data_IF_737942439362
#
_entry.id   IF_737942439362
#
_cell.length_a   1.000
_cell.length_b   1.000
_cell.length_c   1.000
_cell.angle_alpha   90.00
_cell.angle_beta   90.00
_cell.angle_gamma   90.00
#
_symmetry.space_group_name_H-M   'P 1'
#
loop_
_entity.id
_entity.type
_entity.pdbx_description
1 polymer ?
#
# COMPACT_ATOMS: atom_id res chain seq x y z
N UNK A 1 -8.17 37.29 -23.40
CA UNK A 1 -9.52 35.84 -22.92
C UNK A 1 -8.28 34.87 -22.97
N UNK A 2 -7.81 34.13 -22.00
CA UNK A 2 -8.76 33.86 -20.84
C UNK A 2 -8.61 32.07 -20.92
N UNK A 3 -7.50 31.89 -19.66
CA UNK A 3 -6.35 30.45 -19.59
C UNK A 3 -7.81 29.40 -19.42
N UNK A 4 -6.96 28.22 -20.21
CA UNK A 4 -7.02 27.15 -18.59
C UNK A 4 -6.21 26.26 -19.28
N UNK A 5 -4.80 25.94 -18.09
CA UNK A 5 -4.20 24.50 -18.03
C UNK A 5 -4.60 23.57 -17.06
N UNK A 6 -4.79 22.57 -17.70
CA UNK A 6 -4.96 21.17 -17.17
C UNK A 6 -3.80 20.74 -16.72
N UNK A 7 -4.47 20.65 -15.33
CA UNK A 7 -3.73 20.45 -14.41
C UNK A 7 -3.69 18.66 -13.99
N UNK A 8 -2.60 18.22 -14.11
CA UNK A 8 -2.77 16.44 -14.04
C UNK A 8 -3.14 16.32 -12.22
N UNK A 9 -4.26 16.06 -11.97
CA UNK A 9 -4.31 15.48 -10.51
C UNK A 9 -3.77 14.06 -10.70
N UNK A 10 -2.73 14.10 -9.67
CA UNK A 10 -2.65 12.95 -9.16
C UNK A 10 -3.79 11.86 -8.32
N UNK A 11 -4.27 11.33 -9.02
CA UNK A 11 -5.24 10.46 -8.12
C UNK A 11 -4.37 9.62 -6.99
N UNK A 12 -4.02 9.84 -5.88
CA UNK A 12 -3.69 8.68 -5.01
C UNK A 12 -3.92 7.84 -4.73
N UNK A 13 -4.07 6.78 -5.78
CA UNK A 13 -3.73 5.39 -5.80
C UNK A 13 -3.65 4.65 -4.81
N UNK A 14 -4.44 4.18 -3.66
CA UNK A 14 -3.93 3.21 -2.67
C UNK A 14 -3.81 2.03 -3.12
N UNK A 15 -2.18 2.38 -3.25
CA UNK A 15 -1.78 0.37 -3.44
C UNK A 15 -2.07 -0.11 -2.64
N UNK A 16 -2.85 -1.47 -2.82
CA UNK A 16 -2.72 -2.15 -1.41
C UNK A 16 -1.44 -3.53 -1.66
N UNK A 17 -1.21 -3.63 -0.42
CA UNK A 17 0.32 -4.37 -0.32
C UNK A 17 0.01 -5.57 0.92
N UNK A 18 0.67 -6.95 0.44
CA UNK A 18 0.29 -7.80 1.59
C UNK A 18 1.46 -7.45 2.16
N UNK A 19 1.59 -7.63 3.70
CA UNK A 19 2.96 -7.63 4.47
C UNK A 19 2.65 -8.95 5.48
N UNK A 20 4.06 -9.52 5.72
CA UNK A 20 3.63 -10.77 6.37
C UNK A 20 5.17 -10.20 7.50
N UNK A 21 5.04 -11.01 8.61
CA UNK A 21 5.57 -11.41 9.31
C UNK A 21 6.62 -11.88 9.53
N UNK A 22 7.96 -11.64 9.28
CA UNK A 22 9.04 -12.74 9.24
C UNK A 22 9.43 -13.73 10.54
N UNK A 23 8.88 -13.31 12.19
CA UNK A 23 9.03 -14.22 12.78
C UNK A 23 7.45 -14.92 12.75
N UNK A 24 6.82 -14.69 12.93
CA UNK A 24 5.75 -15.32 13.35
C UNK A 24 4.41 -15.90 12.16
N UNK A 25 5.00 -15.43 11.09
CA UNK A 25 4.14 -15.42 9.75
C UNK A 25 2.90 -14.79 9.34
N UNK A 26 1.73 -13.83 10.15
CA UNK A 26 1.23 -13.17 10.04
C UNK A 26 1.30 -12.60 8.87
N UNK A 27 -0.29 -12.72 8.29
CA UNK A 27 -0.43 -11.71 6.30
C UNK A 27 -1.48 -10.52 7.78
N UNK A 28 -1.38 -9.58 6.75
CA UNK A 28 -1.91 -8.30 6.59
C UNK A 28 -1.76 -7.85 5.43
N UNK A 29 -2.95 -7.09 4.80
CA UNK A 29 -3.22 -6.14 4.04
C UNK A 29 -3.24 -4.51 4.39
N UNK A 30 -2.15 -3.94 4.04
CA UNK A 30 -1.79 -2.60 4.06
C UNK A 30 -1.93 -1.35 2.48
N UNK A 31 -2.42 -0.71 2.99
CA UNK A 31 -2.75 0.69 1.91
C UNK A 31 -1.59 1.79 1.64
N UNK A 32 -0.76 2.00 1.07
CA UNK A 32 -0.19 3.17 0.88
C UNK A 32 -0.40 4.16 0.17
N UNK A 33 -0.76 5.31 0.32
CA UNK A 33 0.82 6.04 1.28
C UNK A 33 0.76 6.14 2.78
N UNK A 34 0.98 4.83 3.45
CA UNK A 34 1.46 5.28 4.92
C UNK A 34 3.34 5.53 4.62
N UNK A 35 3.36 6.14 5.66
CA UNK A 35 4.90 6.06 5.71
C UNK A 35 5.70 5.42 6.59
N UNK A 36 4.92 4.21 7.26
CA UNK A 36 5.88 3.15 7.78
C UNK A 36 4.85 1.62 7.51
N UNK A 37 5.66 0.87 7.16
CA UNK A 37 4.86 -0.76 7.34
C UNK A 37 4.89 -0.63 9.27
N UNK A 38 3.66 -1.57 9.32
CA UNK A 38 3.18 -1.32 10.72
C UNK A 38 4.35 -2.27 11.46
N UNK A 39 4.00 -3.12 12.69
CA UNK A 39 4.15 -3.96 13.28
C UNK A 39 3.27 -5.24 13.06
N UNK A 40 3.57 -6.00 13.29
CA UNK A 40 2.75 -7.58 13.59
C UNK A 40 2.18 -7.08 14.91
N UNK A 41 0.75 -7.36 15.11
CA UNK A 41 -0.24 -7.36 16.15
C UNK A 41 0.07 -8.77 17.19
N UNK A 42 0.23 -9.63 16.58
CA UNK A 42 0.81 -10.58 17.66
C UNK A 42 1.69 -10.93 18.08
N UNK A 43 3.40 -10.60 17.43
CA UNK A 43 4.52 -10.55 18.28
C UNK A 43 5.36 -9.14 18.27
N UNK A 44 4.98 -7.99 17.49
CA UNK A 44 5.30 -7.05 17.64
C UNK A 44 6.61 -6.53 16.56
N UNK A 45 7.04 -7.37 16.30
CA UNK A 45 8.03 -7.42 15.12
C UNK A 45 7.62 -6.68 14.17
N UNK A 46 8.50 -6.06 13.40
CA UNK A 46 8.09 -5.05 12.38
C UNK A 46 8.16 -6.19 11.37
N UNK A 47 6.65 -5.48 10.10
CA UNK A 47 6.22 -6.97 9.40
C UNK A 47 7.05 -5.99 8.12
N UNK A 48 7.42 -7.28 7.08
CA UNK A 48 7.62 -7.14 5.67
C UNK A 48 6.82 -6.94 4.35
N UNK A 49 7.17 -6.20 3.22
CA UNK A 49 6.05 -6.50 2.42
C UNK A 49 6.72 -8.08 1.68
N UNK A 50 5.61 -8.70 1.46
CA UNK A 50 5.28 -10.34 0.75
C UNK A 50 5.05 -9.88 -0.75
N UNK A 51 4.10 -9.31 -0.86
CA UNK A 51 3.74 -9.25 -2.52
C UNK A 51 2.82 -7.70 -2.30
N UNK A 52 2.89 -7.25 -3.40
CA UNK A 52 2.31 -6.19 -4.03
C UNK A 52 0.62 -6.39 -4.53
N UNK A 53 -0.71 -6.34 -3.99
CA UNK A 53 -1.57 -6.61 -4.91
C UNK A 53 -1.95 -5.37 -5.66
N UNK A 54 -1.50 -5.98 -7.22
CA UNK A 54 -2.04 -5.08 -7.63
C UNK A 54 -3.69 -5.29 -8.17
N UNK A 55 -4.58 -3.94 -8.49
CA UNK A 55 -5.70 -4.15 -8.26
C UNK A 55 -5.99 -5.11 -9.78
N UNK A 56 -6.42 -6.02 -10.14
CA UNK A 56 -6.01 -6.22 -11.02
C UNK A 56 -6.67 -5.66 -12.53
N UNK A 57 -5.91 -5.53 -13.52
CA UNK A 57 -6.07 -5.30 -15.09
C UNK A 57 -7.40 -6.58 -15.74
N UNK A 58 -8.78 -5.83 -15.04
CA UNK A 58 -9.74 -5.86 -16.07
C UNK A 58 -9.54 -7.00 -17.40
N UNK A 59 -10.63 -7.75 -17.91
CA UNK A 59 -11.43 -8.36 -18.52
C UNK A 59 -10.68 -9.34 -19.42
#
# INVERSE_FOLDING_TARGET
>A
MGQQDKGKGKVERYEAIEVKCPKCGYLSIIYIPKEDIPKCPECGTQMVINELLDEGKSY
#
